data_IF_680059909244
#
_entry.id   IF_680059909244
#
_cell.length_a   1.000
_cell.length_b   1.000
_cell.length_c   1.000
_cell.angle_alpha   90.00
_cell.angle_beta   90.00
_cell.angle_gamma   90.00
#
_symmetry.space_group_name_H-M   'P 1'
#
loop_
_entity.id
_entity.type
_entity.pdbx_description
1 polymer ?
#
# COMPACT_ATOMS: atom_id res chain seq x y z
N UNK A 1 28.57 -38.12 -12.58
CA UNK A 1 27.94 -36.87 -13.17
C UNK A 1 26.64 -36.93 -12.94
N UNK A 2 25.85 -37.93 -13.20
CA UNK A 2 24.35 -37.54 -12.35
C UNK A 2 24.26 -36.80 -11.21
N UNK A 3 24.83 -37.65 -9.98
CA UNK A 3 24.62 -37.32 -8.83
C UNK A 3 24.99 -35.66 -8.21
N UNK A 4 25.62 -34.98 -8.92
CA UNK A 4 25.83 -33.69 -9.23
C UNK A 4 25.10 -32.85 -9.41
N UNK A 5 24.49 -33.46 -10.79
CA UNK A 5 23.33 -32.37 -11.32
C UNK A 5 22.03 -31.69 -10.36
N UNK A 6 21.76 -33.49 -9.63
CA UNK A 6 20.79 -33.57 -9.29
C UNK A 6 20.66 -32.76 -7.85
N UNK A 7 21.81 -32.50 -6.89
CA UNK A 7 22.11 -31.71 -6.13
C UNK A 7 21.81 -30.16 -6.11
N UNK A 8 22.40 -29.80 -7.42
CA UNK A 8 22.28 -28.43 -7.62
C UNK A 8 20.69 -28.25 -7.87
N UNK A 9 20.62 -28.75 -8.78
CA UNK A 9 18.95 -28.75 -9.23
C UNK A 9 17.96 -28.28 -7.94
N UNK A 10 18.30 -29.61 -7.03
CA UNK A 10 17.70 -29.30 -5.66
C UNK A 10 17.85 -27.77 -4.86
N UNK A 11 19.19 -27.18 -4.74
CA UNK A 11 19.83 -26.54 -4.19
C UNK A 11 18.99 -24.93 -4.98
N UNK A 12 18.68 -25.18 -6.41
CA UNK A 12 18.31 -24.08 -7.41
C UNK A 12 16.57 -23.68 -7.27
N UNK A 13 15.93 -24.75 -6.75
CA UNK A 13 14.88 -25.21 -6.38
C UNK A 13 14.21 -24.60 -4.85
N UNK A 14 15.06 -24.94 -4.12
CA UNK A 14 15.02 -24.17 -2.45
C UNK A 14 15.29 -23.22 -2.69
N UNK A 15 16.25 -21.78 -3.17
CA UNK A 15 16.15 -20.71 -3.45
C UNK A 15 15.21 -19.70 -4.22
N UNK A 16 14.21 -20.59 -4.88
CA UNK A 16 13.50 -19.92 -5.38
C UNK A 16 11.98 -19.58 -4.96
N UNK A 17 11.61 -20.08 -3.57
CA UNK A 17 10.40 -20.26 -3.18
C UNK A 17 10.55 -19.43 -1.80
N UNK A 18 10.49 -17.30 -2.37
CA UNK A 18 10.12 -16.72 -1.74
C UNK A 18 9.18 -16.02 -2.34
N UNK A 19 7.97 -16.65 -2.37
CA UNK A 19 6.43 -15.79 -2.75
C UNK A 19 6.07 -15.36 -1.09
N UNK A 20 6.61 -14.06 -0.69
CA UNK A 20 5.95 -13.93 0.38
C UNK A 20 4.86 -13.53 0.63
N UNK A 21 3.70 -14.13 0.28
CA UNK A 21 2.29 -13.65 0.63
C UNK A 21 2.29 -13.64 1.69
N UNK A 22 2.40 -12.04 2.10
CA UNK A 22 2.10 -11.22 3.46
C UNK A 22 0.94 -11.00 3.37
N UNK A 23 0.48 -11.91 4.09
CA UNK A 23 -1.47 -12.03 4.68
C UNK A 23 -1.05 -10.52 5.60
N UNK A 24 -2.07 -9.44 5.85
CA UNK A 24 -2.02 -8.90 6.38
C UNK A 24 -2.41 -9.34 8.35
N UNK A 25 -1.30 -8.98 8.74
CA UNK A 25 -1.24 -9.38 10.44
C UNK A 25 -2.18 -8.87 11.38
N UNK A 26 -3.17 -9.12 11.94
CA UNK A 26 -4.56 -8.21 12.81
C UNK A 26 -3.42 -7.41 13.25
N UNK A 27 -2.49 -6.83 13.42
CA UNK A 27 -2.13 -5.47 14.07
C UNK A 27 -2.24 -4.55 12.75
N UNK A 28 -2.04 -5.11 11.80
CA UNK A 28 -1.56 -3.81 10.35
C UNK A 28 -2.93 -3.44 10.39
N UNK A 29 -4.48 -4.04 10.32
CA UNK A 29 -5.70 -3.42 10.29
C UNK A 29 -6.17 -2.55 11.13
N UNK A 30 -5.67 -3.00 12.30
CA UNK A 30 -5.61 -1.97 13.56
C UNK A 30 -5.31 -0.52 13.38
N UNK A 31 -3.96 -0.47 12.40
CA UNK A 31 -2.93 0.35 12.43
C UNK A 31 -3.73 1.08 11.37
N UNK A 32 -4.14 0.37 9.81
CA UNK A 32 -4.81 1.16 9.41
C UNK A 32 -5.94 2.21 9.87
N UNK A 33 -7.13 0.87 10.35
CA UNK A 33 -8.49 1.54 11.09
C UNK A 33 -8.27 3.06 12.05
N UNK A 34 -6.85 3.42 12.61
CA UNK A 34 -6.59 4.97 12.65
C UNK A 34 -6.40 6.37 11.99
N UNK A 35 -5.97 5.68 10.56
CA UNK A 35 -5.66 6.69 9.77
C UNK A 35 -7.30 6.71 9.19
N UNK A 36 -8.42 6.27 9.35
CA UNK A 36 -9.73 6.07 8.46
C UNK A 36 -10.10 7.75 9.06
N UNK A 37 -10.56 8.22 7.95
CA UNK A 37 -11.17 9.55 7.77
C UNK A 37 -12.39 9.72 7.79
N UNK A 38 -13.73 9.51 8.84
CA UNK A 38 -14.89 9.32 9.48
C UNK A 38 -15.75 10.70 8.36
N UNK A 39 -14.93 11.80 8.60
CA UNK A 39 -15.77 12.37 7.59
C UNK A 39 -14.99 14.02 7.73
N UNK A 40 -14.79 14.69 6.61
CA UNK A 40 -14.29 15.84 6.28
C UNK A 40 -15.38 17.29 6.18
N UNK A 41 -14.90 18.18 6.78
CA UNK A 41 -15.50 19.24 6.39
C UNK A 41 -16.07 19.70 5.64
N UNK A 42 -17.34 20.09 5.03
CA UNK A 42 -18.01 20.59 3.87
C UNK A 42 -17.89 19.41 2.89
N UNK A 43 -17.68 17.96 3.29
CA UNK A 43 -18.08 16.92 2.25
C UNK A 43 -19.38 16.67 2.28
N UNK A 44 -19.91 16.64 1.10
CA UNK A 44 -21.40 15.37 1.24
C UNK A 44 -21.25 14.37 1.60
N UNK A 45 -22.31 13.73 1.86
CA UNK A 45 -22.14 11.83 2.09
C UNK A 45 -21.77 11.45 1.09
N UNK A 46 -20.79 10.67 1.41
CA UNK A 46 -19.83 9.72 -0.08
C UNK A 46 -20.34 8.23 0.70
N UNK A 47 -20.21 7.45 -0.46
CA UNK A 47 -20.89 5.93 -0.33
C UNK A 47 -19.05 5.00 -0.41
N UNK A 48 -17.80 5.57 -0.39
CA UNK A 48 -16.81 5.02 0.15
C UNK A 48 -16.03 5.55 0.84
N UNK A 49 -15.15 5.01 1.42
CA UNK A 49 -14.13 5.00 2.67
C UNK A 49 -13.10 5.67 2.14
N UNK A 50 -12.38 6.39 3.05
CA UNK A 50 -11.13 7.27 3.14
C UNK A 50 -10.12 6.90 4.08
N UNK A 51 -9.10 7.48 3.99
CA UNK A 51 -7.79 6.63 5.19
C UNK A 51 -7.26 8.14 4.53
N UNK A 52 -6.40 8.80 5.57
CA UNK A 52 -5.08 9.45 5.58
C UNK A 52 -4.14 9.23 7.01
N UNK A 53 -2.86 9.40 6.36
CA UNK A 53 -1.68 9.38 7.24
C UNK A 53 -0.67 9.51 6.87
N UNK A 54 0.81 8.86 7.98
CA UNK A 54 2.42 8.74 7.65
C UNK A 54 2.71 7.65 7.40
N UNK A 55 3.27 7.37 6.49
CA UNK A 55 4.06 6.41 5.97
C UNK A 55 5.68 6.82 6.28
N UNK A 56 6.24 6.12 7.58
CA UNK A 56 7.78 6.43 7.56
C UNK A 56 8.56 5.78 6.36
N UNK A 57 9.64 6.35 5.40
CA UNK A 57 10.25 6.10 4.26
C UNK A 57 11.50 5.86 4.73
N UNK A 58 11.98 6.62 5.77
CA UNK A 58 13.30 6.83 6.22
C UNK A 58 13.19 7.09 7.96
N UNK A 59 13.55 6.04 8.80
CA UNK A 59 13.32 6.41 9.86
C UNK A 59 14.89 7.47 10.97
N UNK A 60 15.92 6.86 10.32
CA UNK A 60 17.15 7.85 10.49
C UNK A 60 17.43 8.80 9.81
N UNK A 61 16.37 9.50 9.55
CA UNK A 61 16.29 10.59 9.04
C UNK A 61 14.74 11.36 9.16
N UNK A 62 14.20 10.53 9.95
CA UNK A 62 12.97 11.03 10.57
C UNK A 62 11.52 11.59 9.38
N UNK A 63 11.91 10.83 8.18
CA UNK A 63 11.16 11.43 6.44
C UNK A 63 9.96 10.33 6.56
N UNK A 64 8.85 11.22 6.29
CA UNK A 64 7.57 10.47 6.24
C UNK A 64 7.19 10.91 5.13
N UNK A 65 6.27 10.16 4.61
CA UNK A 65 5.11 10.70 3.17
C UNK A 65 3.83 10.50 3.88
N UNK A 66 3.41 11.94 3.92
CA UNK A 66 1.88 11.75 3.87
C UNK A 66 0.94 11.25 2.64
N UNK A 67 0.03 10.12 2.75
CA UNK A 67 -0.73 9.40 1.79
C UNK A 67 -2.41 10.44 2.43
N UNK A 68 -3.01 10.26 1.33
CA UNK A 68 -4.51 10.07 1.53
C UNK A 68 -5.12 9.21 0.44
N UNK A 69 -5.92 7.87 0.86
CA UNK A 69 -6.42 6.67 0.15
C UNK A 69 -7.91 7.01 0.04
N UNK A 70 -8.75 6.65 -1.16
CA UNK A 70 -9.55 6.56 -1.30
C UNK A 70 -10.47 5.33 -1.93
N UNK A 71 -10.81 4.46 -1.30
CA UNK A 71 -11.24 3.47 -1.86
C UNK A 71 -12.64 3.62 -3.03
N UNK A 72 -12.53 2.59 -3.86
CA UNK A 72 -13.16 2.57 -4.82
C UNK A 72 -14.83 2.59 -4.00
N UNK A 73 -15.51 3.00 -4.91
CA UNK A 73 -17.31 3.07 -3.89
C UNK A 73 -18.43 2.00 -5.20
N UNK A 74 -17.38 0.77 -5.56
CA UNK A 74 -18.05 -0.53 -6.16
C UNK A 74 -18.39 -1.19 -4.73
N UNK A 75 -19.62 -1.84 -4.91
CA UNK A 75 -20.11 -2.84 -3.75
C UNK A 75 -19.06 -3.48 -3.63
N UNK A 76 -17.82 -3.96 -3.97
CA UNK A 76 -16.36 -4.74 -3.73
C UNK A 76 -15.55 -4.36 -4.14
N UNK A 77 -15.12 -3.43 -2.89
CA UNK A 77 -13.89 -2.15 -2.98
C UNK A 77 -12.47 -3.02 -2.96
N UNK A 78 -12.30 -4.08 -2.27
CA UNK A 78 -11.28 -5.05 -2.12
C UNK A 78 -10.88 -5.83 -3.42
N UNK A 79 -11.69 -5.99 -4.41
CA UNK A 79 -11.55 -6.55 -5.64
C UNK A 79 -11.00 -5.69 -6.95
N UNK A 80 -11.04 -4.11 -6.67
CA UNK A 80 -10.52 -3.46 -7.36
C UNK A 80 -9.40 -3.26 -7.82
N UNK A 81 -8.10 -2.72 -8.44
CA UNK A 81 -6.98 -2.86 -8.35
C UNK A 81 -6.54 -0.99 -7.21
N UNK A 82 -5.53 -1.43 -6.96
CA UNK A 82 -4.59 -0.06 -6.13
C UNK A 82 -4.43 0.36 -7.29
N UNK A 83 -4.25 1.97 -7.42
CA UNK A 83 -3.93 2.54 -8.17
C UNK A 83 -3.35 3.97 -7.40
N UNK A 84 -1.66 4.45 -7.36
CA UNK A 84 -1.06 5.32 -7.07
C UNK A 84 -0.62 6.74 -7.75
N UNK A 85 -1.46 7.36 -7.11
CA UNK A 85 -1.12 8.91 -8.27
C UNK A 85 0.04 9.82 -7.89
N UNK A 86 0.81 10.24 -8.51
CA UNK A 86 1.81 10.92 -8.20
C UNK A 86 2.36 12.22 -9.71
N UNK A 87 1.24 13.15 -8.64
CA UNK A 87 2.08 14.18 -9.50
C UNK A 87 3.52 14.82 -9.70
N UNK A 88 3.60 15.49 -10.48
CA UNK A 88 5.20 15.96 -11.04
C UNK A 88 5.38 17.63 -10.70
N UNK A 89 6.61 17.78 -11.06
CA UNK A 89 6.69 19.12 -10.74
C UNK A 89 8.55 19.72 -10.99
N UNK A 90 9.24 19.68 -9.96
CA UNK A 90 9.24 18.94 -8.56
C UNK A 90 8.58 19.58 -7.42
N UNK A 91 8.17 19.05 -6.30
CA UNK A 91 7.64 19.44 -5.16
C UNK A 91 5.81 20.16 -4.89
N UNK A 92 5.34 19.76 -6.18
CA UNK A 92 3.96 19.83 -6.26
C UNK A 92 3.34 18.60 -5.29
N UNK A 93 2.04 18.69 -4.42
CA UNK A 93 1.69 17.81 -3.87
C UNK A 93 0.87 17.20 -4.92
N UNK A 94 0.55 15.62 -4.50
CA UNK A 94 -0.38 14.78 -5.35
C UNK A 94 -1.78 14.99 -4.87
N UNK A 95 -2.12 15.42 -3.67
CA UNK A 95 -3.09 16.08 -3.16
C UNK A 95 -3.45 16.79 -3.73
N UNK A 96 -2.96 18.50 -3.49
CA UNK A 96 -3.60 19.49 -4.38
C UNK A 96 -3.88 19.82 -5.80
N UNK A 97 -3.23 19.00 -6.43
CA UNK A 97 -3.40 18.59 -7.61
C UNK A 97 -4.08 17.88 -8.30
N UNK A 98 -3.98 16.72 -7.74
CA UNK A 98 -4.87 15.55 -8.24
C UNK A 98 -6.46 15.24 -7.49
N UNK A 99 -6.39 15.70 -6.51
CA UNK A 99 -8.16 15.91 -5.53
C UNK A 99 -8.60 17.01 -5.96
N UNK A 100 -8.21 17.95 -6.74
CA UNK A 100 -8.51 19.19 -7.07
C UNK A 100 -9.98 19.07 -7.82
#
# INVERSE_FOLDING_TARGET
>A
MARTHLIFLLLVALLSKSSSSSSPSPLSSREQEKDRIKALPGQPKVAFSQYSGYINVNESHGRSLFYWLTESSSPSPHTKPLLLWLNGGPGCSSIAYGAS
#
